data_IF_185140805282
#
_entry.id   IF_185140805282
#
_cell.length_a   1.000
_cell.length_b   1.000
_cell.length_c   1.000
_cell.angle_alpha   90.00
_cell.angle_beta   90.00
_cell.angle_gamma   90.00
#
_symmetry.space_group_name_H-M   'P 1'
#
loop_
_entity.id
_entity.type
_entity.pdbx_description
1 polymer ?
#
# COMPACT_ATOMS: atom_id res chain seq x y z
N UNK A 1 37.82 -11.96 22.04
CA UNK A 1 36.35 -12.95 22.69
C UNK A 1 35.84 -11.93 23.32
N UNK A 2 35.77 -11.20 24.28
CA UNK A 2 35.02 -10.51 24.85
C UNK A 2 34.69 -8.96 23.76
N UNK A 3 35.75 -8.62 23.45
CA UNK A 3 35.77 -7.22 22.31
C UNK A 3 34.89 -7.62 20.97
N UNK A 4 34.58 -9.06 20.71
CA UNK A 4 34.28 -9.60 19.37
C UNK A 4 32.70 -9.59 19.65
N UNK A 5 32.21 -9.73 20.90
CA UNK A 5 31.19 -9.75 21.07
C UNK A 5 30.40 -8.59 21.22
N UNK A 6 30.94 -7.30 21.74
CA UNK A 6 30.86 -5.97 21.71
C UNK A 6 30.43 -5.46 20.33
N UNK A 7 31.68 -5.84 19.11
CA UNK A 7 31.76 -5.36 17.88
C UNK A 7 30.41 -5.94 16.72
N UNK A 8 30.66 -6.94 17.27
CA UNK A 8 29.30 -7.84 16.76
C UNK A 8 27.71 -7.30 17.42
N UNK A 9 27.35 -7.07 18.24
CA UNK A 9 25.97 -6.11 19.43
C UNK A 9 26.36 -4.49 18.89
N UNK A 10 27.41 -3.94 18.17
CA UNK A 10 27.25 -2.65 18.01
C UNK A 10 26.81 -2.56 16.26
N UNK A 11 26.95 -3.69 16.01
CA UNK A 11 26.95 -3.97 14.18
C UNK A 11 24.97 -4.23 14.12
N UNK A 12 24.23 -4.94 15.04
CA UNK A 12 22.98 -4.94 14.96
C UNK A 12 22.45 -3.13 15.66
N UNK A 13 22.92 -2.10 16.09
CA UNK A 13 22.37 -0.81 16.43
C UNK A 13 22.57 -0.12 15.12
N UNK A 14 23.89 0.09 14.46
CA UNK A 14 23.80 1.35 13.18
C UNK A 14 23.39 0.62 12.13
N UNK A 15 21.99 1.46 11.95
CA UNK A 15 21.39 1.77 10.67
C UNK A 15 22.03 1.82 9.28
N UNK A 16 22.52 1.68 8.29
CA UNK A 16 23.24 1.88 7.15
C UNK A 16 22.87 3.04 7.00
N UNK A 17 23.43 4.16 6.54
CA UNK A 17 23.25 5.70 5.75
C UNK A 17 21.81 4.82 4.53
N UNK A 18 22.22 4.45 3.74
CA UNK A 18 21.43 3.66 2.68
C UNK A 18 20.00 3.66 2.89
N UNK A 19 19.35 3.38 4.12
CA UNK A 19 18.33 2.84 5.10
C UNK A 19 17.54 4.74 4.68
N UNK A 20 18.32 5.39 4.82
CA UNK A 20 17.15 6.34 5.17
C UNK A 20 16.41 6.77 3.59
N UNK A 21 17.53 6.14 2.50
CA UNK A 21 16.71 6.72 1.13
C UNK A 21 15.21 5.98 0.97
N UNK A 22 14.97 4.82 1.91
CA UNK A 22 13.78 3.94 1.61
C UNK A 22 12.66 5.12 1.98
N UNK A 23 12.41 5.44 3.53
CA UNK A 23 11.31 6.28 4.02
C UNK A 23 11.44 7.45 3.66
N UNK A 24 12.18 8.53 2.87
CA UNK A 24 12.72 9.83 2.21
C UNK A 24 12.05 9.32 0.81
N UNK A 25 12.24 8.60 0.10
CA UNK A 25 11.42 8.19 -0.97
C UNK A 25 10.24 8.09 -0.93
N UNK A 26 9.89 6.90 0.03
CA UNK A 26 8.31 7.46 0.23
C UNK A 26 7.44 8.32 0.75
N UNK A 27 8.12 9.09 1.29
CA UNK A 27 7.53 10.02 1.97
C UNK A 27 7.20 11.47 0.39
N UNK A 28 8.59 11.12 -0.23
CA UNK A 28 8.86 11.89 -1.52
C UNK A 28 7.45 11.56 -2.51
N UNK A 29 7.40 10.40 -2.85
CA UNK A 29 6.39 9.81 -3.85
C UNK A 29 5.07 10.33 -3.38
N UNK A 30 4.65 9.92 -2.11
CA UNK A 30 3.16 10.46 -1.29
C UNK A 30 2.87 11.98 -1.32
N UNK A 31 3.97 12.38 -1.13
CA UNK A 31 4.31 13.88 -1.54
C UNK A 31 3.39 14.25 -3.24
N UNK A 32 4.70 13.61 -3.69
CA UNK A 32 4.29 13.80 -5.18
C UNK A 32 2.59 12.94 -6.12
N UNK A 33 2.57 12.40 -5.67
CA UNK A 33 0.87 11.46 -5.32
C UNK A 33 -0.19 12.41 -5.33
N UNK A 34 -0.03 13.50 -3.66
CA UNK A 34 -1.25 14.48 -3.38
C UNK A 34 -0.82 15.34 -4.14
N UNK A 35 0.23 16.40 -4.95
CA UNK A 35 0.16 17.62 -5.97
C UNK A 35 -0.38 16.65 -7.19
N UNK A 36 -0.13 15.58 -7.61
CA UNK A 36 -0.46 15.26 -8.96
C UNK A 36 -2.02 15.14 -8.88
N UNK A 37 -2.71 14.41 -7.65
CA UNK A 37 -3.92 14.58 -7.04
C UNK A 37 -4.68 15.92 -7.45
N UNK A 38 -3.87 16.72 -6.77
CA UNK A 38 -4.59 18.61 -6.44
C UNK A 38 -4.74 18.92 -7.85
N UNK A 39 -3.36 18.57 -8.70
CA UNK A 39 -3.87 19.16 -10.40
C UNK A 39 -4.81 18.20 -11.16
N UNK A 40 -4.78 17.20 -10.92
CA UNK A 40 -5.94 16.57 -11.62
C UNK A 40 -7.59 17.12 -10.80
N UNK A 41 -7.78 16.86 -9.75
CA UNK A 41 -8.86 17.52 -9.31
C UNK A 41 -8.99 18.98 -9.61
N UNK A 42 -8.14 20.24 -9.86
CA UNK A 42 -8.37 21.54 -10.38
C UNK A 42 -8.83 21.36 -11.93
N UNK A 43 -8.87 20.67 -12.45
CA UNK A 43 -9.57 20.53 -14.42
C UNK A 43 -10.76 20.42 -14.17
N UNK A 44 -11.68 21.07 -14.58
CA UNK A 44 -13.23 21.23 -15.30
C UNK A 44 -13.49 19.30 -15.13
N UNK A 45 -14.64 19.47 -14.75
CA UNK A 45 -15.15 17.79 -15.13
C UNK A 45 -16.15 17.67 -16.13
N UNK A 46 -16.41 19.28 -17.02
CA UNK A 46 -17.09 18.93 -18.51
C UNK A 46 -18.22 20.02 -17.85
N UNK A 47 -19.17 19.65 -19.06
CA UNK A 47 -20.85 19.84 -18.92
C UNK A 47 -21.52 19.00 -17.66
N UNK A 48 -22.65 19.29 -17.74
CA UNK A 48 -23.74 19.06 -16.72
C UNK A 48 -23.86 17.32 -17.38
N UNK A 49 -23.90 17.12 -17.99
CA UNK A 49 -23.97 15.60 -19.03
C UNK A 49 -23.25 14.72 -18.70
N UNK A 50 -22.26 15.64 -18.92
CA UNK A 50 -20.46 14.77 -18.37
C UNK A 50 -20.27 14.54 -16.93
N UNK A 51 -21.16 15.34 -15.85
CA UNK A 51 -20.91 15.37 -14.66
C UNK A 51 -22.12 14.30 -14.25
N UNK A 52 -22.79 14.14 -14.98
CA UNK A 52 -23.92 13.18 -14.25
C UNK A 52 -23.51 11.70 -14.79
N UNK A 53 -22.62 11.45 -15.79
CA UNK A 53 -22.57 9.97 -15.94
C UNK A 53 -21.43 9.83 -15.14
N UNK A 54 -20.49 11.12 -15.09
CA UNK A 54 -19.09 10.56 -14.14
C UNK A 54 -19.67 10.39 -12.67
N UNK A 55 -20.77 11.15 -12.38
CA UNK A 55 -21.50 10.80 -10.57
C UNK A 55 -22.19 9.32 -10.81
N UNK A 56 -22.56 8.83 -11.58
CA UNK A 56 -23.11 7.28 -11.61
C UNK A 56 -22.50 6.43 -11.99
N UNK A 57 -21.04 6.89 -12.91
CA UNK A 57 -19.48 5.68 -12.40
C UNK A 57 -18.76 5.56 -10.85
N UNK A 58 -19.00 6.74 -10.43
CA UNK A 58 -18.16 6.96 -9.10
C UNK A 58 -19.10 6.07 -8.50
N UNK A 59 -20.34 6.27 -8.28
CA UNK A 59 -21.28 5.62 -7.10
C UNK A 59 -21.31 4.09 -7.28
N UNK A 60 -21.51 4.09 -8.72
CA UNK A 60 -21.52 2.15 -9.06
C UNK A 60 -19.94 1.86 -8.30
N UNK A 61 -18.60 2.29 -8.81
CA UNK A 61 -17.20 1.87 -8.04
C UNK A 61 -16.81 1.81 -7.10
N UNK A 62 -18.00 2.64 -5.95
CA UNK A 62 -17.78 3.28 -4.44
C UNK A 62 -18.77 2.17 -3.72
N UNK A 63 -19.93 1.56 -4.77
CA UNK A 63 -20.69 0.76 -4.54
C UNK A 63 -20.10 -0.87 -4.49
N UNK A 64 -19.51 -1.13 -5.39
CA UNK A 64 -18.44 -2.27 -5.79
C UNK A 64 -17.17 -2.39 -4.54
N UNK A 65 -16.85 -1.60 -4.09
CA UNK A 65 -15.17 -1.59 -3.33
C UNK A 65 -15.98 -1.65 -2.22
N UNK A 66 -16.88 -1.34 -1.79
CA UNK A 66 -17.36 -1.43 -0.51
C UNK A 66 -17.65 -2.99 -0.41
N UNK A 67 -18.75 -3.27 -1.62
CA UNK A 67 -19.06 -4.74 -1.26
C UNK A 67 -18.22 -5.80 -1.09
N UNK A 68 -16.72 -5.66 -2.40
CA UNK A 68 -15.58 -6.45 -2.19
C UNK A 68 -14.68 -6.08 -0.63
N UNK A 69 -14.87 -4.76 -0.41
CA UNK A 69 -14.19 -4.94 0.97
C UNK A 69 -14.63 -5.65 1.91
N UNK A 70 -15.77 -5.51 2.67
CA UNK A 70 -16.48 -6.63 2.67
C UNK A 70 -16.43 -7.80 2.81
N UNK A 71 -16.43 -8.35 1.48
CA UNK A 71 -16.07 -9.95 1.22
C UNK A 71 -14.61 -10.17 2.05
N UNK A 72 -13.83 -9.27 1.26
CA UNK A 72 -11.92 -9.58 1.53
C UNK A 72 -12.23 -9.28 3.43
N UNK A 73 -12.44 -8.56 4.07
CA UNK A 73 -12.71 -8.83 5.59
C UNK A 73 -12.84 -9.79 6.10
N UNK A 74 -14.12 -10.67 5.71
CA UNK A 74 -13.81 -11.96 5.97
C UNK A 74 -12.61 -13.08 5.47
N UNK A 75 -12.25 -12.76 4.69
CA UNK A 75 -11.10 -13.32 4.04
C UNK A 75 -9.88 -13.33 4.66
N UNK A 76 -9.49 -12.06 5.02
CA UNK A 76 -8.66 -11.37 6.39
C UNK A 76 -8.57 -12.71 7.88
N UNK A 77 -9.80 -12.58 8.04
CA UNK A 77 -10.50 -13.26 9.58
C UNK A 77 -10.04 -14.80 9.28
N UNK A 78 -10.37 -15.17 8.52
CA UNK A 78 -10.29 -16.69 8.25
C UNK A 78 -8.69 -16.76 8.05
N UNK A 79 -7.57 -16.28 7.29
CA UNK A 79 -6.40 -15.72 7.68
C UNK A 79 -5.75 -15.56 8.83
N UNK A 80 -6.06 -14.93 9.33
CA UNK A 80 -6.22 -14.76 10.33
C UNK A 80 -5.81 -15.94 11.20
N UNK A 81 -7.52 -16.20 11.56
CA UNK A 81 -7.46 -17.54 12.49
C UNK A 81 -6.64 -18.83 12.41
N UNK A 82 -5.90 -19.06 10.83
CA UNK A 82 -5.29 -19.62 10.69
C UNK A 82 -3.85 -19.45 10.88
N UNK A 83 -3.45 -17.97 10.86
CA UNK A 83 -2.03 -17.81 11.22
C UNK A 83 -1.91 -17.59 12.76
N UNK A 84 -2.98 -17.80 13.45
CA UNK A 84 -3.29 -18.02 14.77
C UNK A 84 -2.88 -19.25 15.14
N UNK A 85 -3.43 -20.40 14.67
CA UNK A 85 -3.26 -21.75 14.91
C UNK A 85 -1.62 -22.25 14.47
N UNK A 86 -1.39 -22.03 13.49
CA UNK A 86 -0.07 -21.64 12.98
C UNK A 86 1.62 -21.50 13.56
N UNK A 87 0.78 -20.04 14.52
CA UNK A 87 1.82 -19.92 15.26
C UNK A 87 1.98 -20.14 16.95
N UNK A 88 0.76 -20.37 16.79
CA UNK A 88 0.43 -21.11 18.80
C UNK A 88 0.72 -22.36 19.03
N UNK A 89 0.48 -23.29 17.34
CA UNK A 89 -0.03 -24.62 17.71
C UNK A 89 0.94 -25.10 17.37
N UNK A 90 1.57 -24.98 16.20
CA UNK A 90 2.24 -25.40 15.33
C UNK A 90 4.08 -25.13 15.53
N UNK A 91 3.90 -23.96 15.72
CA UNK A 91 5.49 -23.13 15.72
C UNK A 91 5.93 -22.74 15.01
N UNK A 92 5.59 -22.65 13.09
CA UNK A 92 5.56 -22.86 12.63
C UNK A 92 6.11 -21.32 11.87
N UNK A 93 5.23 -20.03 12.56
CA UNK A 93 5.41 -18.86 11.91
C UNK A 93 5.62 -17.88 13.06
N UNK A 94 6.21 -16.71 13.01
CA UNK A 94 6.10 -15.92 14.10
C UNK A 94 4.97 -15.28 14.17
N UNK A 95 4.75 -15.00 15.24
CA UNK A 95 3.76 -14.42 16.15
C UNK A 95 3.24 -13.34 15.49
N UNK A 96 4.19 -12.05 15.66
CA UNK A 96 3.92 -10.84 14.79
C UNK A 96 3.35 -11.28 13.28
N UNK A 97 3.48 -12.22 12.87
CA UNK A 97 2.79 -12.12 11.32
C UNK A 97 1.38 -11.84 11.24
N UNK A 98 0.94 -12.76 12.97
CA UNK A 98 -1.01 -11.76 13.09
C UNK A 98 -1.68 -10.11 13.30
N UNK A 99 -0.24 -9.21 13.05
CA UNK A 99 -0.53 -8.10 13.55
C UNK A 99 0.07 -7.79 12.26
N UNK A 100 1.15 -8.07 11.22
CA UNK A 100 1.89 -7.23 9.99
C UNK A 100 0.78 -7.90 8.79
N UNK A 101 0.32 -8.77 8.87
CA UNK A 101 -0.36 -9.76 7.55
C UNK A 101 -1.58 -8.75 7.40
N UNK A 102 -2.49 -8.27 8.30
CA UNK A 102 -3.61 -7.53 8.56
C UNK A 102 -3.14 -6.14 8.30
N UNK A 103 -2.64 -5.83 8.80
CA UNK A 103 -1.99 -4.17 8.48
C UNK A 103 -1.25 -3.76 6.98
N UNK A 104 -0.92 -5.09 6.43
CA UNK A 104 -0.10 -4.80 5.21
C UNK A 104 -1.08 -5.11 4.04
N UNK A 105 -2.47 -6.02 4.15
CA UNK A 105 -3.44 -5.97 3.54
C UNK A 105 -4.21 -5.02 3.92
N UNK A 106 -4.40 -4.15 4.92
CA UNK A 106 -5.21 -2.91 5.02
C UNK A 106 -4.62 -1.66 4.32
N UNK A 107 -3.30 -1.60 3.99
CA UNK A 107 -2.69 -0.01 3.43
C UNK A 107 -2.63 -0.78 2.04
N UNK A 108 -2.83 -2.21 1.83
CA UNK A 108 -3.11 -2.48 0.39
C UNK A 108 -4.17 -2.36 -0.45
N UNK A 109 -5.43 -2.35 0.58
CA UNK A 109 -6.83 -1.84 0.56
C UNK A 109 -6.80 -0.31 0.31
N UNK A 110 -6.07 0.49 1.03
CA UNK A 110 -6.05 1.92 0.89
C UNK A 110 -5.81 2.35 -0.46
N UNK A 111 -4.23 2.04 -1.08
CA UNK A 111 -3.73 1.77 -2.06
C UNK A 111 -5.47 2.50 -3.17
N UNK A 112 -5.72 0.83 -2.89
CA UNK A 112 -6.68 0.20 -4.44
C UNK A 112 -8.06 1.27 -3.90
N UNK A 113 -8.41 1.81 -2.53
CA UNK A 113 -9.02 3.33 -2.74
C UNK A 113 -9.24 4.73 -2.58
N UNK A 114 -7.75 4.80 -3.06
CA UNK A 114 -7.24 6.09 -3.56
C UNK A 114 -7.19 6.02 -5.27
N UNK A 115 -6.54 4.62 -5.72
CA UNK A 115 -6.07 4.79 -6.68
C UNK A 115 -7.81 4.78 -7.32
N UNK A 116 -8.76 3.74 -7.14
CA UNK A 116 -10.69 4.24 -7.67
C UNK A 116 -10.84 5.30 -7.87
N UNK A 117 -10.96 6.29 -6.78
CA UNK A 117 -11.18 7.15 -6.37
C UNK A 117 -10.86 8.18 -7.38
N UNK A 118 -9.27 8.30 -7.74
CA UNK A 118 -8.80 9.15 -8.54
C UNK A 118 -8.93 8.62 -10.20
N UNK A 119 -9.14 7.21 -10.41
CA UNK A 119 -9.64 7.07 -11.73
C UNK A 119 -10.29 7.48 -12.10
N UNK A 120 -12.09 7.28 -11.12
CA UNK A 120 -13.11 7.91 -11.46
C UNK A 120 -13.55 9.33 -11.52
N UNK A 121 -12.86 10.23 -10.95
CA UNK A 121 -12.72 11.63 -10.27
C UNK A 121 -12.26 12.33 -12.01
N UNK A 122 -10.87 11.25 -12.17
CA UNK A 122 -9.81 12.23 -13.55
C UNK A 122 -10.77 11.46 -14.86
N UNK A 123 -11.78 10.38 -15.62
CA UNK A 123 -12.48 9.99 -16.37
C UNK A 123 -12.59 11.20 -16.91
N UNK A 124 -13.39 11.94 -16.64
CA UNK A 124 -14.15 13.43 -16.77
C UNK A 124 -13.79 14.11 -17.53
N UNK A 125 -12.70 14.54 -16.86
CA UNK A 125 -11.50 15.38 -16.86
C UNK A 125 -11.16 15.26 -17.81
N UNK A 126 -10.03 14.05 -17.85
CA UNK A 126 -9.49 13.78 -19.19
C UNK A 126 -10.35 13.85 -20.92
N UNK A 127 -11.51 13.49 -20.59
CA UNK A 127 -12.53 13.61 -22.09
C UNK A 127 -12.33 15.23 -22.23
N UNK A 128 -12.72 15.76 -21.10
CA UNK A 128 -13.03 17.14 -21.55
C UNK A 128 -12.02 17.72 -21.79
N UNK A 129 -10.67 17.89 -21.23
CA UNK A 129 -9.67 18.07 -21.63
C UNK A 129 -9.27 17.96 -22.62
N UNK A 130 -9.58 16.64 -23.60
CA UNK A 130 -8.86 16.07 -24.71
C UNK A 130 -10.29 16.92 -25.94
N UNK A 131 -11.03 18.08 -25.42
CA UNK A 131 -11.70 18.81 -26.27
C UNK A 131 -10.40 20.02 -26.83
N UNK A 132 -9.94 20.06 -25.62
CA UNK A 132 -8.64 21.55 -26.04
C UNK A 132 -7.58 21.10 -26.59
N UNK A 133 -7.48 19.94 -26.18
CA UNK A 133 -6.05 19.41 -26.94
C UNK A 133 -5.38 18.10 -26.37
N UNK A 134 -5.02 17.33 -27.40
CA UNK A 134 -4.33 15.58 -27.12
C UNK A 134 -3.64 15.68 -26.03
N UNK A 135 -2.73 16.45 -26.10
CA UNK A 135 -1.76 16.83 -24.42
C UNK A 135 -2.23 16.97 -23.36
N UNK A 136 -3.38 17.74 -23.46
CA UNK A 136 -3.84 17.99 -22.26
C UNK A 136 -4.71 16.75 -21.70
N UNK A 137 -5.50 16.40 -22.89
CA UNK A 137 -6.04 14.62 -22.29
C UNK A 137 -4.95 13.98 -21.69
N UNK A 138 -4.14 13.72 -22.06
CA UNK A 138 -2.70 13.09 -22.30
C UNK A 138 -2.60 13.23 -20.90
N UNK A 139 -2.10 14.81 -20.36
CA UNK A 139 -1.52 14.95 -19.44
C UNK A 139 -2.16 14.85 -18.08
N UNK A 140 -3.86 14.90 -18.13
CA UNK A 140 -4.72 14.31 -17.02
C UNK A 140 -4.78 12.85 -17.26
N UNK A 141 -4.47 12.32 -17.99
CA UNK A 141 -4.74 10.87 -17.85
C UNK A 141 -3.29 9.95 -17.06
N UNK A 142 -2.47 10.85 -17.44
CA UNK A 142 -1.12 10.42 -17.09
C UNK A 142 -0.32 10.71 -16.16
N UNK A 143 -1.46 11.96 -15.28
CA UNK A 143 -1.21 12.34 -13.96
C UNK A 143 -2.10 11.45 -12.93
N UNK A 144 -3.19 11.11 -13.41
CA UNK A 144 -3.95 10.85 -12.28
C UNK A 144 -3.89 8.95 -11.93
N UNK A 145 -3.01 8.21 -13.13
CA UNK A 145 -2.34 7.22 -13.36
C UNK A 145 -1.14 7.04 -12.77
N UNK A 146 -0.15 8.28 -12.39
CA UNK A 146 0.87 8.72 -11.61
C UNK A 146 0.46 8.56 -10.40
N UNK A 147 -0.62 9.53 -9.76
CA UNK A 147 -1.26 8.98 -8.58
C UNK A 147 -1.22 7.51 -7.72
N UNK A 148 -1.95 6.95 -8.77
CA UNK A 148 -1.65 5.54 -8.43
C UNK A 148 -0.83 4.92 -7.88
N UNK A 149 0.02 4.92 -8.81
CA UNK A 149 1.76 4.36 -9.06
C UNK A 149 2.45 4.59 -8.18
N UNK A 150 1.82 6.12 -7.31
CA UNK A 150 3.30 6.91 -6.01
C UNK A 150 2.37 6.34 -4.75
N UNK A 151 1.15 6.27 -4.89
CA UNK A 151 0.71 5.97 -3.61
C UNK A 151 0.51 4.17 -3.29
N UNK A 152 0.63 3.92 -4.34
CA UNK A 152 1.24 2.30 -3.84
C UNK A 152 2.66 2.17 -3.63
N UNK A 153 3.81 2.61 -4.23
CA UNK A 153 5.06 2.63 -3.79
C UNK A 153 5.24 3.24 -2.46
N UNK A 154 4.89 4.66 -2.70
CA UNK A 154 5.09 5.18 -0.85
C UNK A 154 4.48 4.47 0.47
N UNK A 155 3.29 4.17 -0.12
CA UNK A 155 2.63 3.10 1.17
C UNK A 155 3.39 1.77 1.76
N UNK A 156 4.47 0.93 0.29
CA UNK A 156 4.60 0.08 0.52
C UNK A 156 6.54 0.47 1.05
N UNK A 157 6.95 1.22 0.64
CA UNK A 157 7.96 1.67 0.83
C UNK A 157 7.99 1.97 2.78
N UNK A 158 7.11 2.92 2.48
CA UNK A 158 6.89 3.39 3.91
C UNK A 158 6.43 2.14 5.25
N UNK A 159 5.50 1.14 4.75
CA UNK A 159 5.37 0.16 5.71
C UNK A 159 6.64 -0.93 5.73
N UNK A 160 7.47 -1.06 4.80
CA UNK A 160 9.05 -1.87 4.56
C UNK A 160 9.58 -1.29 5.97
N UNK A 161 10.05 0.13 5.52
CA UNK A 161 11.02 1.26 6.20
C UNK A 161 10.55 1.15 7.83
N UNK A 162 9.23 1.39 8.30
CA UNK A 162 8.70 1.60 9.78
C UNK A 162 9.03 -0.40 10.39
N UNK A 163 8.27 -0.64 9.62
CA UNK A 163 8.64 -2.06 10.41
C UNK A 163 10.07 -2.71 10.35
N UNK A 164 10.75 -2.44 9.48
CA UNK A 164 12.33 -2.98 9.72
C UNK A 164 13.32 -2.14 10.90
N UNK A 165 12.66 -0.82 10.89
CA UNK A 165 13.07 0.07 11.65
C UNK A 165 12.38 -0.19 13.35
N UNK A 166 11.02 -1.03 13.27
CA UNK A 166 11.00 -1.14 14.56
C UNK A 166 11.52 -2.71 15.23
N UNK A 167 11.83 -3.69 13.62
CA UNK A 167 12.49 -4.62 13.95
C UNK A 167 13.56 -4.86 14.56
N UNK A 168 14.57 -3.92 13.62
CA UNK A 168 15.95 -3.85 13.89
C UNK A 168 16.21 -3.09 15.45
N UNK A 169 15.55 -2.61 16.06
CA UNK A 169 15.80 -1.45 17.48
C UNK A 169 14.87 -2.26 17.99
N UNK A 170 14.01 -2.84 18.41
CA UNK A 170 12.90 -3.50 18.97
C UNK A 170 12.94 -5.03 19.04
N UNK A 171 13.63 -5.42 17.88
CA UNK A 171 12.95 -6.94 17.61
C UNK A 171 13.99 -7.77 18.58
N UNK A 172 15.20 -7.71 19.48
CA UNK A 172 15.02 -8.06 20.70
C UNK A 172 14.38 -8.29 21.88
N UNK A 173 13.64 -7.87 22.23
CA UNK A 173 12.34 -7.69 23.06
C UNK A 173 11.21 -8.86 22.49
N UNK A 174 11.37 -9.02 21.38
CA UNK A 174 10.48 -10.42 20.84
C UNK A 174 11.71 -11.81 19.97
N UNK A 175 12.99 -11.64 20.75
CA UNK A 175 13.63 -12.74 20.03
C UNK A 175 14.10 -12.83 18.92
N UNK A 176 13.90 -11.29 17.94
CA UNK A 176 14.35 -11.33 16.67
C UNK A 176 15.66 -10.49 16.80
N UNK A 177 17.01 -11.65 16.84
CA UNK A 177 18.58 -11.07 17.00
C UNK A 177 19.24 -11.46 15.71
N UNK A 178 18.77 -11.60 14.25
CA UNK A 178 19.41 -12.03 13.15
C UNK A 178 18.70 -11.27 12.43
N UNK A 179 19.27 -10.27 11.27
CA UNK A 179 18.47 -10.03 10.08
C UNK A 179 17.78 -10.84 8.96
N UNK A 180 17.93 -12.51 9.56
CA UNK A 180 17.25 -13.20 8.76
C UNK A 180 15.63 -13.47 9.29
N UNK A 181 15.63 -13.08 10.65
CA UNK A 181 14.79 -13.39 11.25
C UNK A 181 13.67 -12.27 10.71
N UNK A 182 13.61 -10.99 10.62
CA UNK A 182 13.45 -9.49 10.57
C UNK A 182 12.53 -10.11 8.73
N UNK A 183 13.75 -10.22 7.78
CA UNK A 183 13.46 -10.10 6.82
C UNK A 183 12.50 -11.19 6.69
N UNK A 184 12.24 -12.75 7.39
CA UNK A 184 11.36 -13.77 7.39
C UNK A 184 10.37 -13.03 7.50
N UNK A 185 9.90 -12.56 8.72
CA UNK A 185 8.52 -11.75 9.56
C UNK A 185 8.05 -10.80 8.29
N UNK A 186 8.82 -9.92 7.85
CA UNK A 186 8.52 -8.81 6.77
C UNK A 186 7.98 -9.25 5.58
N UNK A 187 8.60 -10.48 5.33
CA UNK A 187 8.18 -11.35 4.26
C UNK A 187 6.69 -11.80 3.79
N UNK A 188 6.35 -12.35 5.60
CA UNK A 188 5.17 -12.74 5.73
C UNK A 188 4.23 -11.77 5.86
N UNK A 189 4.29 -10.43 5.98
CA UNK A 189 3.38 -9.45 5.64
C UNK A 189 3.31 -9.15 4.24
N UNK A 190 4.00 -9.53 3.33
CA UNK A 190 3.72 -9.59 2.11
C UNK A 190 2.43 -10.29 1.73
N UNK A 191 2.20 -11.57 2.18
CA UNK A 191 1.23 -11.95 2.09
C UNK A 191 -0.24 -11.12 2.19
N UNK A 192 -0.15 -10.20 3.46
CA UNK A 192 -1.31 -9.87 3.51
C UNK A 192 -1.57 -8.83 2.10
N UNK A 193 -1.06 -8.38 2.10
CA UNK A 193 -0.93 -7.49 0.83
C UNK A 193 -1.03 -7.82 0.00
N UNK A 194 -0.29 -8.76 -1.05
CA UNK A 194 -0.99 -9.84 -1.69
C UNK A 194 -2.32 -10.67 -1.95
N UNK A 195 -2.86 -10.62 -0.78
CA UNK A 195 -3.99 -11.44 -0.37
C UNK A 195 -5.22 -10.21 -0.90
N UNK A 196 -5.09 -8.92 -0.78
CA UNK A 196 -5.82 -7.87 -0.94
C UNK A 196 -5.71 -7.45 -2.79
N UNK A 197 -4.35 -7.48 -2.93
CA UNK A 197 -4.37 -7.62 -4.34
C UNK A 197 -5.01 -8.50 -5.39
N UNK A 198 -4.72 -9.72 -4.71
CA UNK A 198 -5.49 -10.94 -5.36
C UNK A 198 -7.07 -10.78 -5.71
N UNK A 199 -7.70 -10.39 -4.53
CA UNK A 199 -9.16 -9.83 -4.65
C UNK A 199 -9.34 -8.45 -5.27
N UNK A 200 -8.64 -7.58 -5.44
CA UNK A 200 -8.77 -6.25 -6.34
C UNK A 200 -9.00 -6.55 -7.38
N UNK A 201 -7.73 -7.39 -7.95
CA UNK A 201 -8.19 -7.67 -9.18
C UNK A 201 -8.33 -8.95 -9.90
N UNK A 202 -8.89 -10.01 -9.15
CA UNK A 202 -9.31 -10.85 -9.78
C UNK A 202 -11.05 -10.92 -9.76
N UNK A 203 -11.35 -10.28 -8.47
CA UNK A 203 -12.91 -9.64 -8.25
C UNK A 203 -13.29 -8.53 -9.13
N UNK A 204 -12.22 -7.77 -9.21
CA UNK A 204 -12.72 -6.28 -10.44
C UNK A 204 -12.65 -6.77 -12.15
N UNK A 205 -11.77 -7.97 -12.25
CA UNK A 205 -12.22 -8.03 -13.33
C UNK A 205 -12.98 -9.10 -13.91
N UNK A 206 -13.86 -10.03 -12.85
CA UNK A 206 -14.95 -10.43 -13.36
C UNK A 206 -16.41 -9.95 -13.67
#
# INVERSE_FOLDING_TARGET
MMADLDQALILATELPPAYFLAPIGAVAALVMAFLFSRSVMSRSEGDEEMITIAQAVRDGAMAYLKRQYMVVAGVFIAIVVVLFVLAFFLGLQPKLSLIGVPVAGFLSGLCGWFGMKMATNASARTAWAAKSSLNDGLTVAFRSGAVMGLVVVGFALMDASVWFFVLNNFGDAWGFTDLRDITTVMLSYGMGASTQALFARVGGGI
#
